data_IF_882927621632
#
_entry.id   IF_882927621632
#
_cell.length_a   1.000
_cell.length_b   1.000
_cell.length_c   1.000
_cell.angle_alpha   90.00
_cell.angle_beta   90.00
_cell.angle_gamma   90.00
#
_symmetry.space_group_name_H-M   'P 1'
#
loop_
_entity.id
_entity.type
_entity.pdbx_description
1 polymer ?
#
# COMPACT_ATOMS: atom_id res chain seq x y z
N UNK A 1 66.44 20.17 -43.98
CA UNK A 1 65.12 20.73 -43.83
C UNK A 1 64.97 19.20 -43.43
N UNK A 2 64.11 18.50 -41.82
CA UNK A 2 64.60 17.06 -41.41
C UNK A 2 63.07 16.38 -41.91
N UNK A 3 63.31 15.33 -42.35
CA UNK A 3 62.13 14.37 -42.87
C UNK A 3 61.46 13.57 -42.07
N UNK A 4 62.24 13.45 -40.59
CA UNK A 4 61.77 12.85 -39.64
C UNK A 4 60.15 13.14 -39.29
N UNK A 5 60.22 14.86 -39.08
CA UNK A 5 58.96 15.64 -38.76
C UNK A 5 57.87 15.43 -39.52
N UNK A 6 58.43 14.91 -40.90
CA UNK A 6 57.00 15.74 -42.29
C UNK A 6 56.13 14.02 -41.99
N UNK A 7 57.40 12.88 -41.22
CA UNK A 7 56.37 10.99 -41.52
C UNK A 7 55.44 10.85 -40.31
N UNK A 8 56.19 11.97 -39.28
CA UNK A 8 55.12 11.31 -38.01
C UNK A 8 53.96 12.33 -38.06
N UNK A 9 53.63 13.49 -38.47
CA UNK A 9 52.78 14.13 -38.85
C UNK A 9 51.81 13.55 -39.93
N UNK A 10 52.14 13.04 -40.86
CA UNK A 10 51.73 12.31 -42.39
C UNK A 10 50.80 10.97 -41.67
N UNK A 11 51.60 10.27 -40.67
CA UNK A 11 50.92 9.01 -40.56
C UNK A 11 50.20 9.50 -39.49
N UNK A 12 50.46 10.26 -38.08
CA UNK A 12 49.04 11.14 -37.57
C UNK A 12 47.85 11.22 -37.94
N UNK A 13 48.42 12.10 -39.17
CA UNK A 13 47.36 12.53 -39.85
C UNK A 13 46.22 11.47 -40.31
N UNK A 14 46.86 10.92 -41.26
CA UNK A 14 46.68 9.18 -42.48
C UNK A 14 45.34 8.70 -41.00
N UNK A 15 45.99 8.27 -39.70
CA UNK A 15 45.24 7.53 -38.81
C UNK A 15 43.87 8.61 -38.57
N UNK A 16 44.29 10.01 -38.21
CA UNK A 16 43.13 10.71 -37.95
C UNK A 16 41.99 10.81 -38.92
N UNK A 17 41.92 10.70 -40.22
CA UNK A 17 41.22 10.55 -40.85
C UNK A 17 40.17 9.22 -41.59
N UNK A 18 40.41 8.42 -41.02
CA UNK A 18 39.72 7.40 -41.06
C UNK A 18 38.16 7.44 -40.31
N UNK A 19 37.28 7.70 -42.01
CA UNK A 19 35.78 8.33 -41.67
C UNK A 19 35.29 7.26 -40.99
N UNK A 20 34.55 7.50 -39.65
CA UNK A 20 33.43 6.78 -39.14
C UNK A 20 32.13 7.15 -39.35
N UNK A 21 31.53 6.47 -39.65
CA UNK A 21 29.88 7.23 -40.27
C UNK A 21 29.67 7.14 -38.51
N UNK A 22 28.91 8.58 -38.11
CA UNK A 22 28.67 8.69 -36.71
C UNK A 22 27.09 7.89 -36.59
N UNK A 23 26.40 7.13 -37.40
CA UNK A 23 25.16 6.58 -37.40
C UNK A 23 24.33 5.78 -36.29
N UNK A 24 25.30 4.96 -35.37
CA UNK A 24 24.74 4.14 -34.62
C UNK A 24 25.42 3.97 -32.99
N UNK A 25 25.73 5.17 -32.52
CA UNK A 25 26.35 5.21 -31.69
C UNK A 25 25.34 5.23 -30.32
N UNK A 26 24.93 4.40 -29.98
CA UNK A 26 23.75 4.17 -28.39
C UNK A 26 24.96 4.00 -27.03
N UNK A 27 24.60 4.88 -26.38
CA UNK A 27 25.62 4.71 -25.54
C UNK A 27 26.05 3.46 -24.53
N UNK A 28 25.36 2.51 -24.71
CA UNK A 28 25.22 1.45 -24.42
C UNK A 28 26.72 -0.06 -24.87
N UNK A 29 27.09 0.88 -26.25
CA UNK A 29 27.97 -0.14 -26.99
C UNK A 29 29.71 0.20 -26.73
N UNK A 30 30.18 0.73 -25.95
CA UNK A 30 31.28 1.23 -25.71
C UNK A 30 32.30 0.06 -25.07
N UNK A 31 31.89 -1.27 -24.89
CA UNK A 31 32.75 -2.49 -25.09
C UNK A 31 32.53 -3.32 -26.59
N UNK A 32 31.95 -3.22 -26.93
CA UNK A 32 32.30 -3.42 -28.20
C UNK A 32 32.51 -3.20 -29.10
N UNK A 33 32.77 -2.07 -29.17
CA UNK A 33 33.45 -1.10 -30.74
C UNK A 33 35.30 -1.00 -30.77
N UNK A 34 36.04 -1.68 -29.90
CA UNK A 34 37.35 -1.67 -29.65
C UNK A 34 37.80 -3.22 -30.65
N UNK A 35 37.10 -4.03 -31.12
CA UNK A 35 37.60 -5.02 -31.61
C UNK A 35 37.25 -5.09 -33.17
N UNK A 36 36.14 -4.18 -33.68
CA UNK A 36 36.25 -3.99 -34.73
C UNK A 36 37.18 -3.09 -35.63
N UNK A 37 37.90 -1.95 -34.65
CA UNK A 37 38.73 -0.86 -34.71
C UNK A 37 40.15 -1.65 -35.66
N UNK A 38 40.39 -3.03 -34.65
CA UNK A 38 41.36 -3.57 -35.15
C UNK A 38 41.73 -4.30 -36.47
N UNK A 39 40.48 -4.53 -37.22
CA UNK A 39 40.80 -5.01 -38.12
C UNK A 39 40.64 -3.93 -39.85
N UNK A 40 39.75 -2.50 -39.44
CA UNK A 40 39.92 -1.88 -40.62
C UNK A 40 41.32 -1.19 -40.97
N UNK A 41 42.57 -0.98 -39.81
CA UNK A 41 43.71 -0.35 -40.28
C UNK A 41 44.54 -0.53 -41.21
N UNK A 42 44.41 -0.13 -42.71
CA UNK A 42 45.18 -0.25 -43.72
C UNK A 42 46.50 -0.77 -43.81
N UNK A 43 46.83 -2.41 -43.94
CA UNK A 43 48.02 -3.05 -43.69
C UNK A 43 48.57 -2.44 -44.93
N UNK A 44 48.42 -1.44 -46.01
CA UNK A 44 49.29 -1.58 -46.76
C UNK A 44 50.29 -0.12 -46.69
N UNK A 45 49.54 0.83 -46.03
CA UNK A 45 50.87 1.88 -45.45
C UNK A 45 51.52 1.46 -44.33
N UNK A 46 51.48 0.62 -43.33
CA UNK A 46 52.21 0.05 -42.28
C UNK A 46 53.45 -0.82 -42.40
N UNK A 47 53.04 -1.61 -43.97
CA UNK A 47 54.14 -2.20 -44.34
C UNK A 47 55.29 -1.56 -44.77
N UNK A 48 54.99 -0.30 -45.52
CA UNK A 48 56.23 0.43 -46.13
C UNK A 48 56.82 1.36 -44.73
N UNK A 49 56.40 1.45 -43.54
CA UNK A 49 57.14 2.11 -42.43
C UNK A 49 57.66 1.33 -41.48
N UNK A 50 57.41 -0.14 -41.42
CA UNK A 50 58.14 -1.25 -40.36
C UNK A 50 57.49 -0.91 -39.13
N UNK A 51 56.17 -0.37 -39.17
CA UNK A 51 55.65 -0.29 -37.99
C UNK A 51 54.23 -1.19 -37.73
N UNK A 52 54.06 -1.94 -36.77
CA UNK A 52 53.38 -2.83 -36.06
C UNK A 52 52.20 -1.83 -35.10
N UNK A 53 50.87 -1.91 -35.44
CA UNK A 53 50.26 -1.18 -34.58
C UNK A 53 49.67 -2.60 -33.61
N UNK A 54 49.29 -2.42 -32.60
CA UNK A 54 49.05 -3.52 -31.06
C UNK A 54 47.72 -3.38 -30.67
N UNK A 55 47.54 -1.87 -30.34
CA UNK A 55 46.21 -1.47 -30.15
C UNK A 55 45.68 0.23 -29.99
N UNK A 56 44.56 -0.46 -30.62
CA UNK A 56 44.33 1.00 -30.99
C UNK A 56 42.60 1.94 -30.06
N UNK A 57 42.59 2.73 -28.98
CA UNK A 57 41.84 3.44 -27.92
C UNK A 57 41.38 4.67 -28.37
N UNK A 58 40.19 4.76 -28.53
CA UNK A 58 39.64 6.16 -28.15
C UNK A 58 39.63 6.79 -27.00
N UNK A 59 40.46 7.94 -27.19
CA UNK A 59 40.71 9.26 -26.49
C UNK A 59 39.64 9.42 -25.88
N UNK A 60 38.89 10.24 -26.79
CA UNK A 60 37.85 10.93 -26.55
C UNK A 60 37.02 11.77 -27.70
N UNK A 61 35.73 11.17 -27.34
CA UNK A 61 34.62 11.76 -28.43
C UNK A 61 34.06 13.17 -27.84
N UNK A 62 34.42 14.16 -28.50
CA UNK A 62 34.23 15.45 -28.25
C UNK A 62 32.67 15.81 -29.28
N UNK A 63 31.45 15.67 -29.02
CA UNK A 63 30.49 15.80 -29.62
C UNK A 63 29.87 17.76 -29.83
N UNK A 64 30.51 18.05 -31.00
CA UNK A 64 30.12 19.42 -31.35
C UNK A 64 28.98 19.69 -29.93
N UNK A 65 29.13 21.10 -29.31
CA UNK A 65 27.82 21.77 -28.18
C UNK A 65 26.30 22.14 -28.75
N UNK A 66 26.47 22.35 -29.95
CA UNK A 66 25.75 22.79 -30.40
C UNK A 66 24.04 21.48 -31.03
N UNK A 67 24.94 20.55 -31.00
CA UNK A 67 23.66 19.23 -31.27
C UNK A 67 23.34 18.61 -29.60
N UNK A 68 24.33 18.56 -28.58
CA UNK A 68 24.30 17.89 -27.29
C UNK A 68 23.19 18.39 -26.44
N UNK A 69 22.50 19.79 -26.45
CA UNK A 69 21.68 20.46 -25.57
C UNK A 69 20.41 19.87 -26.57
N UNK A 70 20.29 19.65 -27.27
CA UNK A 70 18.51 19.32 -27.55
C UNK A 70 18.36 17.82 -27.40
N UNK A 71 19.72 17.10 -27.05
CA UNK A 71 19.39 15.46 -26.88
C UNK A 71 19.09 15.55 -25.36
N UNK A 72 20.12 16.17 -24.95
CA UNK A 72 19.95 16.13 -23.40
C UNK A 72 18.61 16.74 -22.57
N UNK A 73 18.10 17.62 -23.35
CA UNK A 73 16.66 18.23 -22.76
C UNK A 73 15.44 17.07 -23.12
N UNK A 74 15.31 16.53 -24.36
CA UNK A 74 14.63 15.23 -24.94
C UNK A 74 14.97 14.15 -23.74
N UNK A 75 16.47 13.67 -23.55
CA UNK A 75 16.30 12.70 -22.66
C UNK A 75 16.03 12.90 -21.04
N UNK A 76 16.18 14.42 -20.59
CA UNK A 76 15.36 14.36 -19.34
C UNK A 76 14.12 14.50 -19.33
N UNK A 77 12.91 15.37 -20.73
CA UNK A 77 11.70 15.04 -20.51
C UNK A 77 11.27 13.54 -20.38
N UNK A 78 11.93 13.14 -21.35
CA UNK A 78 11.77 11.65 -21.58
C UNK A 78 12.00 10.51 -20.07
N UNK A 79 12.96 10.93 -18.96
CA UNK A 79 13.28 10.57 -17.67
C UNK A 79 12.10 10.84 -17.07
N UNK A 80 11.72 12.16 -16.94
CA UNK A 80 10.50 13.10 -16.50
C UNK A 80 9.54 11.76 -16.45
N UNK A 81 9.20 11.88 -17.71
CA UNK A 81 7.68 11.01 -18.31
C UNK A 81 7.47 9.91 -17.71
N UNK A 82 8.95 8.89 -17.28
CA UNK A 82 8.87 7.37 -17.21
C UNK A 82 9.36 7.92 -16.10
N UNK A 83 9.51 8.72 -14.92
CA UNK A 83 9.33 8.88 -13.52
C UNK A 83 7.66 9.15 -13.29
N UNK A 84 7.25 10.03 -13.83
CA UNK A 84 5.66 10.60 -13.58
C UNK A 84 4.77 9.21 -13.87
N UNK A 85 5.39 8.47 -15.20
CA UNK A 85 4.20 7.54 -15.25
C UNK A 85 4.33 6.25 -13.95
N UNK A 86 5.82 5.55 -13.73
CA UNK A 86 5.88 5.34 -12.76
C UNK A 86 5.01 5.45 -11.53
N UNK A 87 5.33 6.74 -10.88
CA UNK A 87 4.69 7.74 -9.79
C UNK A 87 3.46 7.12 -10.18
N UNK A 88 2.52 7.23 -10.44
CA UNK A 88 1.13 7.91 -11.50
C UNK A 88 0.30 5.90 -11.07
N UNK A 89 1.51 4.85 -11.94
CA UNK A 89 0.92 3.18 -11.93
C UNK A 89 0.88 3.19 -10.19
N UNK A 90 1.97 3.95 -9.23
CA UNK A 90 2.29 3.33 -7.93
C UNK A 90 1.07 3.80 -6.92
N UNK A 91 0.64 5.25 -7.52
CA UNK A 91 -0.78 5.73 -6.93
C UNK A 91 -1.61 5.11 -7.12
N UNK A 92 -1.77 4.86 -8.35
CA UNK A 92 -2.84 3.77 -8.39
C UNK A 92 -3.10 2.44 -8.09
N UNK A 93 -2.09 2.01 -7.88
CA UNK A 93 -1.87 0.46 -7.62
C UNK A 93 -2.42 0.96 -5.89
N UNK A 94 -1.74 1.73 -5.14
CA UNK A 94 -1.84 2.16 -3.91
C UNK A 94 -3.14 2.46 -3.42
N UNK A 95 -3.78 3.14 -4.45
CA UNK A 95 -5.01 3.81 -4.23
C UNK A 95 -6.49 2.16 -4.12
N UNK A 96 -5.99 1.39 -5.24
CA UNK A 96 -6.88 -0.40 -5.18
C UNK A 96 -6.96 -0.94 -4.11
N UNK A 97 -5.39 -1.12 -3.61
CA UNK A 97 -5.21 -1.99 -2.25
C UNK A 97 -5.67 -1.35 -1.19
N UNK A 98 -5.77 0.72 -1.31
CA UNK A 98 -7.19 0.92 0.34
C UNK A 98 -8.18 0.12 -0.48
N UNK A 99 -8.59 0.98 -1.10
CA UNK A 99 -9.75 0.83 -1.16
C UNK A 99 -10.29 -0.89 -1.27
N UNK A 100 -9.73 -1.87 -1.44
CA UNK A 100 -9.72 -3.35 -1.25
C UNK A 100 -10.37 -3.27 0.32
N UNK A 101 -8.99 -3.27 0.76
CA UNK A 101 -8.72 -3.19 2.33
C UNK A 101 -9.97 -2.42 2.90
N UNK A 102 -10.31 -1.33 2.25
CA UNK A 102 -11.83 -0.77 3.58
C UNK A 102 -12.68 -1.17 3.36
N UNK A 103 -13.05 -1.53 2.14
CA UNK A 103 -14.15 -2.58 2.11
C UNK A 103 -14.27 -4.12 2.65
N UNK A 104 -12.73 -4.41 3.05
CA UNK A 104 -12.70 -5.54 3.54
C UNK A 104 -13.10 -5.37 4.80
N UNK A 105 -12.40 -4.46 5.50
CA UNK A 105 -13.14 -4.06 7.06
C UNK A 105 -14.44 -3.99 6.94
N UNK A 106 -15.24 -3.15 6.03
CA UNK A 106 -16.26 -3.14 6.02
C UNK A 106 -17.27 -4.16 6.09
N UNK A 107 -16.60 -5.12 5.65
CA UNK A 107 -17.61 -6.52 5.39
C UNK A 107 -17.13 -7.44 6.24
N UNK A 108 -16.16 -7.41 7.36
CA UNK A 108 -15.79 -8.10 8.47
C UNK A 108 -16.36 -7.51 9.74
N UNK A 109 -16.69 -6.00 9.30
CA UNK A 109 -17.23 -5.28 10.78
C UNK A 109 -18.87 -5.46 10.74
N UNK A 110 -19.41 -6.07 9.89
CA UNK A 110 -20.71 -6.14 9.18
C UNK A 110 -21.34 -7.12 9.11
N UNK A 111 -20.21 -7.93 8.93
CA UNK A 111 -20.74 -9.67 9.40
C UNK A 111 -20.52 -10.31 10.32
N UNK A 112 -19.61 -9.14 11.35
CA UNK A 112 -19.55 -9.28 12.88
C UNK A 112 -20.57 -8.93 13.76
N UNK A 113 -20.80 -7.93 13.23
CA UNK A 113 -22.36 -7.00 14.10
C UNK A 113 -23.77 -8.28 13.68
N UNK A 114 -23.87 -8.66 12.18
CA UNK A 114 -24.56 -8.97 12.21
C UNK A 114 -25.06 -10.45 12.55
N UNK A 115 -23.73 -11.02 12.85
CA UNK A 115 -23.63 -12.63 13.77
C UNK A 115 -23.85 -12.01 15.30
N UNK A 116 -23.58 -11.21 15.89
CA UNK A 116 -23.27 -10.21 17.32
C UNK A 116 -25.13 -10.48 17.26
N UNK A 117 -25.93 -9.68 16.43
CA UNK A 117 -27.22 -9.54 16.90
C UNK A 117 -28.29 -10.55 16.52
N UNK A 118 -27.93 -11.66 15.43
CA UNK A 118 -28.58 -13.07 15.23
C UNK A 118 -28.52 -13.97 16.51
N UNK A 119 -27.05 -14.06 17.55
CA UNK A 119 -26.92 -14.52 18.38
C UNK A 119 -27.58 -14.46 19.60
N UNK A 120 -27.73 -12.65 19.88
CA UNK A 120 -28.28 -12.18 20.64
C UNK A 120 -30.12 -12.22 20.77
N UNK A 121 -30.13 -12.25 19.54
CA UNK A 121 -32.08 -12.00 19.15
C UNK A 121 -32.44 -13.42 19.37
N UNK A 122 -31.27 -14.81 19.00
CA UNK A 122 -31.89 -16.02 19.13
C UNK A 122 -31.53 -16.36 20.79
N UNK A 123 -31.15 -15.62 21.32
CA UNK A 123 -31.27 -15.58 22.95
C UNK A 123 -31.85 -14.76 23.66
N UNK A 124 -32.25 -14.13 23.28
CA UNK A 124 -33.60 -13.33 23.88
C UNK A 124 -34.91 -14.12 23.10
N UNK A 125 -34.69 -14.36 22.23
CA UNK A 125 -36.32 -15.60 21.81
C UNK A 125 -35.91 -16.73 22.68
N UNK A 126 -35.07 -17.10 23.08
CA UNK A 126 -35.19 -18.55 23.76
C UNK A 126 -35.17 -18.00 25.28
N UNK A 127 -34.60 -16.98 26.19
CA UNK A 127 -35.19 -16.53 27.03
C UNK A 127 -36.57 -16.20 27.50
N UNK A 128 -37.16 -15.12 26.48
CA UNK A 128 -38.41 -15.02 26.62
C UNK A 128 -39.59 -15.95 25.93
N UNK A 129 -39.41 -17.19 25.60
CA UNK A 129 -39.80 -18.59 25.17
C UNK A 129 -40.20 -18.99 26.90
N UNK A 130 -38.84 -19.25 27.05
CA UNK A 130 -38.51 -20.08 28.84
C UNK A 130 -39.20 -19.20 29.50
N UNK A 131 -38.98 -17.74 29.60
CA UNK A 131 -40.23 -17.31 30.90
C UNK A 131 -41.40 -17.49 30.53
N UNK A 132 -42.34 -17.62 29.19
CA UNK A 132 -43.77 -17.61 29.02
C UNK A 132 -43.96 -19.06 29.36
N UNK A 133 -43.38 -20.11 29.23
CA UNK A 133 -43.56 -21.05 29.40
C UNK A 133 -43.31 -21.50 31.15
N UNK A 134 -42.53 -20.91 31.77
CA UNK A 134 -42.71 -20.93 33.25
C UNK A 134 -43.62 -19.92 33.39
N UNK A 135 -44.27 -19.01 32.79
CA UNK A 135 -45.23 -18.12 33.73
C UNK A 135 -46.57 -19.35 33.29
N UNK A 136 -47.19 -19.98 32.24
CA UNK A 136 -48.04 -20.48 32.02
C UNK A 136 -48.43 -21.77 33.12
N UNK A 137 -46.85 -22.15 34.21
CA UNK A 137 -47.08 -23.33 35.36
C UNK A 137 -47.90 -22.54 36.38
N UNK A 138 -47.46 -21.43 36.96
CA UNK A 138 -47.87 -20.22 38.09
C UNK A 138 -48.38 -19.10 38.03
N UNK A 139 -48.87 -18.03 37.06
CA UNK A 139 -49.01 -17.16 37.21
C UNK A 139 -48.79 -16.39 38.49
N UNK A 140 -48.85 -16.32 39.50
CA UNK A 140 -48.94 -15.99 40.91
C UNK A 140 -47.77 -15.94 41.24
N UNK A 141 -47.13 -16.97 41.42
CA UNK A 141 -45.93 -17.24 41.63
C UNK A 141 -44.77 -16.18 40.93
N UNK A 142 -45.03 -16.46 40.33
CA UNK A 142 -44.51 -15.09 39.37
C UNK A 142 -44.06 -13.70 39.70
N UNK A 143 -45.56 -13.06 39.53
CA UNK A 143 -46.14 -11.56 39.82
C UNK A 143 -45.15 -11.45 41.38
N UNK A 144 -45.32 -12.20 42.03
CA UNK A 144 -44.38 -12.63 43.21
C UNK A 144 -42.68 -11.95 43.05
N UNK A 145 -42.40 -13.35 42.86
CA UNK A 145 -40.96 -12.99 42.43
C UNK A 145 -40.46 -11.99 41.41
N UNK A 146 -41.39 -11.31 40.15
CA UNK A 146 -41.17 -10.10 39.62
C UNK A 146 -41.21 -8.92 40.61
N UNK A 147 -41.98 -9.18 41.40
CA UNK A 147 -41.98 -7.84 42.17
C UNK A 147 -40.76 -8.07 43.45
N UNK A 148 -40.49 -9.06 43.77
CA UNK A 148 -38.94 -9.39 44.51
C UNK A 148 -37.66 -8.97 43.61
N UNK A 149 -37.92 -9.37 42.38
CA UNK A 149 -36.65 -8.98 41.30
C UNK A 149 -36.20 -7.20 40.92
N UNK A 150 -37.56 -6.44 41.10
CA UNK A 150 -38.18 -5.31 40.85
C UNK A 150 -37.66 -4.37 42.21
N UNK A 151 -37.59 -5.09 43.23
CA UNK A 151 -37.41 -4.57 43.95
C UNK A 151 -35.75 -4.42 44.27
N UNK A 152 -35.35 -5.20 44.42
CA UNK A 152 -33.80 -5.75 44.54
C UNK A 152 -33.08 -4.64 43.59
N UNK A 153 -33.90 -4.38 41.91
CA UNK A 153 -32.86 -3.71 41.67
C UNK A 153 -33.60 -2.15 41.62
N UNK A 154 -34.20 -1.86 42.21
CA UNK A 154 -34.95 -0.89 42.58
C UNK A 154 -34.10 0.07 44.06
N UNK A 155 -33.25 -0.96 44.93
CA UNK A 155 -32.32 -0.55 45.52
C UNK A 155 -30.90 -0.86 45.35
N UNK A 156 -30.55 -1.79 44.38
CA UNK A 156 -28.89 -1.70 43.73
C UNK A 156 -28.79 -0.51 43.08
N UNK A 157 -29.87 -0.18 42.17
CA UNK A 157 -29.69 1.26 41.42
C UNK A 157 -29.31 2.50 41.83
N UNK A 158 -29.79 2.53 43.42
CA UNK A 158 -30.06 4.21 43.76
C UNK A 158 -28.89 4.36 45.34
N UNK A 159 -27.20 4.16 44.90
CA UNK A 159 -26.47 4.63 45.87
C UNK A 159 -26.39 6.44 46.23
N UNK A 160 -27.47 6.94 45.75
CA UNK A 160 -27.90 8.41 46.01
C UNK A 160 -29.41 8.24 46.64
N UNK A 161 -29.37 8.78 48.17
CA UNK A 161 -30.18 9.16 48.97
C UNK A 161 -31.61 9.55 48.48
N UNK A 162 -32.31 8.51 47.86
CA UNK A 162 -33.79 9.04 47.65
C UNK A 162 -35.01 8.41 48.89
N UNK A 163 -35.42 9.12 49.66
CA UNK A 163 -36.44 9.01 50.30
C UNK A 163 -37.45 8.62 49.22
N UNK A 164 -37.80 7.40 48.98
CA UNK A 164 -39.08 6.81 48.20
C UNK A 164 -40.03 7.19 49.47
N UNK A 165 -40.88 8.12 48.88
CA UNK A 165 -42.66 8.76 48.34
C UNK A 165 -42.99 7.79 48.17
N UNK A 166 -43.66 6.67 48.37
CA UNK A 166 -44.15 6.43 48.05
C UNK A 166 -46.37 6.32 48.74
N UNK A 167 -47.00 6.58 48.19
CA UNK A 167 -48.01 6.62 48.96
C UNK A 167 -48.67 4.93 49.31
N UNK A 168 -49.45 4.99 50.73
CA UNK A 168 -49.26 3.90 51.47
C UNK A 168 -50.28 2.85 50.60
N UNK A 169 -50.59 2.69 49.38
CA UNK A 169 -51.98 2.39 48.59
C UNK A 169 -51.19 1.93 47.56
N UNK A 170 -49.42 2.15 47.22
CA UNK A 170 -48.97 1.49 45.95
C UNK A 170 -48.86 0.43 46.15
N UNK A 171 -49.36 -0.11 44.58
CA UNK A 171 -49.44 -1.76 44.27
C UNK A 171 -48.39 -2.24 44.12
N UNK A 172 -47.28 -1.95 44.13
CA UNK A 172 -45.52 -1.88 44.76
C UNK A 172 -45.59 -3.02 45.93
N UNK A 173 -46.30 -2.56 46.80
CA UNK A 173 -45.87 -3.30 47.98
C UNK A 173 -46.64 -4.55 48.47
N UNK A 174 -47.59 -4.74 47.47
CA UNK A 174 -48.87 -5.91 47.41
C UNK A 174 -48.40 -6.85 48.27
N UNK A 175 -47.73 -7.68 48.04
CA UNK A 175 -46.82 -9.11 48.58
C UNK A 175 -46.16 -8.54 49.77
N UNK A 176 -45.45 -7.52 49.86
CA UNK A 176 -45.06 -7.07 51.26
C UNK A 176 -45.88 -7.25 52.61
N UNK A 177 -47.11 -6.16 52.04
CA UNK A 177 -48.20 -6.28 52.76
C UNK A 177 -49.09 -7.81 53.43
N UNK A 178 -49.16 -8.48 51.91
CA UNK A 178 -50.18 -9.98 52.21
C UNK A 178 -49.80 -11.05 52.99
N UNK A 179 -48.04 -10.88 53.40
CA UNK A 179 -47.67 -11.77 54.17
C UNK A 179 -47.68 -11.92 55.95
N UNK A 180 -48.35 -10.77 56.27
CA UNK A 180 -48.44 -10.31 57.66
C UNK A 180 -50.39 -10.62 57.68
N UNK A 181 -50.96 -11.30 56.97
CA UNK A 181 -52.03 -12.30 57.22
C UNK A 181 -51.93 -13.58 57.55
N UNK A 182 -50.76 -14.23 58.33
CA UNK A 182 -51.32 -15.13 58.43
C UNK A 182 -52.19 -15.28 59.95
N UNK A 183 -53.57 -15.22 60.00
CA UNK A 183 -54.36 -15.44 61.18
C UNK A 183 -54.33 -16.93 61.39
N UNK A 184 -54.33 -17.34 62.21
CA UNK A 184 -54.30 -18.45 62.89
C UNK A 184 -55.09 -19.46 62.25
#
# INVERSE_FOLDING_TARGET
>A
MDSRGRMTVDVRDSLNYGTIAMRDFSNGFMYESNQVLNNDVNSNSMAFLGVKVVDVRIKRIELPSEVSEAIYQRMRAERESVARRHRSQGKEEALKIRAVSDKSVAEILASAEYSSLKIRGEGDAIATRLYSQAFNKDPEFYSFFRSLKAYEKSFIQRQQKNLLVFGMNSNFFRYMRSSNVVKN
#
